data_IF_652483472273
#
_entry.id   IF_652483472273
#
_cell.length_a   1.000
_cell.length_b   1.000
_cell.length_c   1.000
_cell.angle_alpha   90.00
_cell.angle_beta   90.00
_cell.angle_gamma   90.00
#
_symmetry.space_group_name_H-M   'P 1'
#
loop_
_entity.id
_entity.type
_entity.pdbx_description
1 polymer ?
#
# COMPACT_ATOMS: atom_id res chain seq x y z
N UNK A 1 -27.63 -47.01 4.39
CA UNK A 1 -25.84 -46.28 4.22
C UNK A 1 -26.35 -45.27 2.33
N UNK A 2 -27.01 -44.46 2.76
CA UNK A 2 -27.83 -43.76 1.63
C UNK A 2 -25.89 -42.88 0.89
N UNK A 3 -25.68 -43.10 0.48
CA UNK A 3 -24.34 -42.43 -0.20
C UNK A 3 -25.15 -41.06 -1.30
N UNK A 4 -24.71 -40.32 -0.43
CA UNK A 4 -25.45 -38.87 -1.07
C UNK A 4 -24.63 -38.37 -2.50
N UNK A 5 -24.48 -38.56 -3.52
CA UNK A 5 -23.89 -38.43 -4.87
C UNK A 5 -24.36 -36.57 -4.56
N UNK A 6 -23.17 -35.64 -4.31
CA UNK A 6 -23.48 -34.41 -4.76
C UNK A 6 -23.34 -34.01 -6.22
N UNK A 7 -24.10 -33.52 -7.09
CA UNK A 7 -23.84 -34.12 -8.42
C UNK A 7 -23.08 -32.49 -8.68
N UNK A 8 -21.67 -32.93 -9.31
CA UNK A 8 -20.52 -32.26 -9.50
C UNK A 8 -20.94 -30.63 -10.65
N UNK A 9 -20.85 -29.57 -9.74
CA UNK A 9 -20.87 -28.12 -9.77
C UNK A 9 -20.56 -27.92 -11.32
N UNK A 10 -21.34 -27.58 -12.07
CA UNK A 10 -20.71 -27.48 -13.66
C UNK A 10 -19.71 -25.88 -13.69
N UNK A 11 -18.55 -26.35 -14.80
CA UNK A 11 -17.34 -25.52 -14.47
C UNK A 11 -17.94 -23.86 -14.81
N UNK A 12 -18.83 -23.95 -15.62
CA UNK A 12 -19.57 -22.66 -15.83
C UNK A 12 -20.31 -21.86 -14.90
N UNK A 13 -20.41 -22.30 -13.57
CA UNK A 13 -21.63 -22.02 -12.65
C UNK A 13 -20.43 -21.71 -11.93
N UNK A 14 -18.95 -22.21 -11.63
CA UNK A 14 -18.29 -21.76 -10.37
C UNK A 14 -17.63 -20.28 -11.09
N UNK A 15 -17.50 -20.09 -13.12
CA UNK A 15 -16.78 -19.64 -13.14
C UNK A 15 -17.50 -17.98 -13.35
N UNK A 16 -18.98 -18.20 -13.26
CA UNK A 16 -19.50 -16.73 -13.01
C UNK A 16 -19.90 -16.50 -12.07
N UNK A 17 -19.87 -17.08 -10.40
CA UNK A 17 -20.15 -16.68 -9.44
C UNK A 17 -18.42 -16.14 -9.36
N UNK A 18 -17.50 -16.73 -9.82
CA UNK A 18 -16.07 -16.03 -9.33
C UNK A 18 -15.51 -14.84 -10.02
N UNK A 19 -15.77 -14.87 -11.08
CA UNK A 19 -15.52 -13.79 -12.44
C UNK A 19 -15.31 -12.43 -11.71
N UNK A 20 -16.56 -12.09 -10.82
CA UNK A 20 -16.70 -11.00 -10.27
C UNK A 20 -15.38 -10.44 -9.09
N UNK A 21 -14.87 -11.47 -8.37
CA UNK A 21 -14.06 -11.68 -7.47
C UNK A 21 -12.54 -11.52 -8.12
N UNK A 22 -12.72 -12.41 -8.99
CA UNK A 22 -11.30 -12.60 -9.80
C UNK A 22 -10.82 -11.10 -10.65
N UNK A 23 -11.79 -10.34 -11.23
CA UNK A 23 -11.94 -9.35 -11.58
C UNK A 23 -11.56 -8.22 -10.49
N UNK A 24 -11.99 -7.85 -9.74
CA UNK A 24 -11.68 -7.11 -8.57
C UNK A 24 -10.45 -7.36 -8.05
N UNK A 25 -9.71 -8.77 -7.91
CA UNK A 25 -8.32 -9.04 -7.68
C UNK A 25 -7.18 -8.53 -8.86
N UNK A 26 -7.75 -8.54 -10.36
CA UNK A 26 -6.71 -7.73 -11.29
C UNK A 26 -7.23 -6.37 -11.67
N UNK A 27 -7.80 -5.75 -11.14
CA UNK A 27 -8.06 -4.08 -10.45
C UNK A 27 -7.10 -4.04 -9.89
N UNK A 28 -6.95 -4.69 -8.62
CA UNK A 28 -6.17 -4.36 -7.50
C UNK A 28 -4.95 -4.39 -7.21
N UNK A 29 -4.36 -5.44 -8.24
CA UNK A 29 -2.86 -5.97 -9.25
C UNK A 29 -2.21 -5.22 -9.68
N UNK A 30 -2.65 -4.91 -11.23
CA UNK A 30 -2.26 -4.36 -12.00
C UNK A 30 -2.75 -2.68 -11.61
N UNK A 31 -2.17 -2.21 -11.05
CA UNK A 31 -1.91 -0.29 -10.47
C UNK A 31 -0.51 -0.62 -10.27
N UNK A 32 0.39 -1.57 -9.74
CA UNK A 32 1.63 -1.81 -9.67
C UNK A 32 2.59 -1.74 -11.46
N UNK A 33 1.83 -2.73 -11.91
CA UNK A 33 2.46 -2.63 -13.40
C UNK A 33 1.90 -1.89 -14.44
N UNK A 34 0.91 -1.00 -13.93
CA UNK A 34 0.50 -0.04 -15.35
C UNK A 34 1.54 1.19 -14.49
N UNK A 35 1.80 1.31 -13.37
CA UNK A 35 2.41 2.42 -13.48
C UNK A 35 4.06 2.51 -13.83
N UNK A 36 4.78 0.89 -13.61
CA UNK A 36 5.87 0.95 -13.99
C UNK A 36 5.95 0.38 -15.59
N UNK A 37 4.74 0.48 -16.22
CA UNK A 37 4.65 0.37 -17.87
C UNK A 37 4.37 1.92 -18.67
N UNK A 38 3.98 2.75 -17.62
CA UNK A 38 4.23 4.56 -17.74
C UNK A 38 5.16 4.79 -17.72
N UNK A 39 5.44 4.99 -16.53
CA UNK A 39 7.39 4.76 -16.56
C UNK A 39 8.60 4.39 -17.48
N UNK A 40 8.32 2.97 -17.42
CA UNK A 40 9.41 2.49 -19.01
C UNK A 40 8.94 3.24 -20.23
N UNK A 41 8.14 4.26 -20.23
CA UNK A 41 7.56 4.66 -21.72
C UNK A 41 8.63 6.71 -21.56
N UNK A 42 9.08 6.83 -20.40
CA UNK A 42 9.48 8.28 -20.31
C UNK A 42 11.07 8.43 -20.75
N UNK A 43 11.56 9.39 -21.00
CA UNK A 43 12.69 9.79 -20.94
C UNK A 43 13.82 8.74 -19.80
N UNK A 44 14.83 8.43 -19.89
CA UNK A 44 16.24 7.62 -19.20
C UNK A 44 14.79 6.48 -18.55
N UNK A 45 14.15 5.72 -18.76
CA UNK A 45 13.35 4.20 -18.21
C UNK A 45 14.02 4.07 -17.44
N UNK A 46 15.22 3.58 -17.67
CA UNK A 46 16.19 3.02 -16.41
C UNK A 46 16.47 3.82 -15.27
N UNK A 47 16.62 4.85 -15.36
CA UNK A 47 16.85 5.67 -13.81
C UNK A 47 15.43 6.05 -13.05
N UNK A 48 14.33 6.07 -13.58
CA UNK A 48 12.79 6.24 -13.62
C UNK A 48 12.26 5.00 -12.67
N UNK A 49 12.89 3.96 -13.44
CA UNK A 49 12.67 2.78 -12.70
C UNK A 49 12.93 2.33 -11.93
N UNK A 50 14.49 2.83 -11.58
CA UNK A 50 14.87 2.45 -10.30
C UNK A 50 14.79 3.35 -9.19
N UNK A 51 14.74 4.78 -9.30
CA UNK A 51 13.73 5.50 -8.76
C UNK A 51 12.43 5.36 -8.23
N UNK A 52 11.74 4.64 -9.01
CA UNK A 52 10.35 3.91 -8.35
C UNK A 52 10.80 2.73 -7.72
N UNK A 53 11.14 2.29 -7.92
CA UNK A 53 11.44 0.75 -6.95
C UNK A 53 12.24 1.18 -5.18
N UNK A 54 13.05 2.69 -4.98
CA UNK A 54 13.50 2.88 -3.94
C UNK A 54 12.11 3.19 -3.73
N UNK A 55 11.50 4.73 -4.33
CA UNK A 55 10.78 4.98 -3.69
C UNK A 55 8.96 4.22 -2.79
N UNK A 56 8.91 3.12 -3.69
CA UNK A 56 7.94 1.83 -3.19
C UNK A 56 8.15 1.27 -2.02
N UNK A 57 10.10 0.76 -2.04
CA UNK A 57 10.15 0.22 -0.68
C UNK A 57 10.53 1.19 0.65
N UNK A 58 10.92 2.76 0.11
CA UNK A 58 10.88 3.42 1.47
C UNK A 58 9.82 3.62 1.87
N UNK A 59 8.47 4.28 1.04
CA UNK A 59 7.25 4.32 1.31
C UNK A 59 6.30 3.28 2.07
N UNK A 60 6.68 1.82 1.54
CA UNK A 60 6.59 0.42 2.33
C UNK A 60 6.65 0.80 3.42
N UNK A 61 8.34 0.60 3.82
CA UNK A 61 8.65 0.57 4.96
C UNK A 61 7.96 1.31 6.52
N UNK A 62 8.15 2.73 5.92
CA UNK A 62 6.94 3.81 6.50
C UNK A 62 6.02 3.66 7.06
N UNK A 63 4.97 2.98 5.88
CA UNK A 63 3.83 2.53 5.89
C UNK A 63 3.37 1.70 6.57
N UNK A 64 4.22 0.60 7.28
CA UNK A 64 4.02 -0.77 7.60
C UNK A 64 3.74 -0.65 8.69
N UNK A 65 3.60 -0.08 9.90
CA UNK A 65 2.64 -0.16 10.98
C UNK A 65 1.10 0.29 11.09
N UNK A 66 0.59 0.90 9.82
CA UNK A 66 -0.28 1.13 9.49
C UNK A 66 -1.23 -0.43 9.07
N UNK A 67 -0.13 -0.91 8.44
CA UNK A 67 -0.91 -2.09 7.51
C UNK A 67 -1.64 -3.08 8.55
N UNK A 68 -1.31 -3.27 9.79
CA UNK A 68 -1.68 -3.84 11.00
C UNK A 68 -3.22 -2.94 11.45
N UNK A 69 -3.60 -1.94 11.45
CA UNK A 69 -4.89 -1.84 11.62
C UNK A 69 -6.08 -2.04 11.41
N UNK A 70 -5.79 -3.08 10.35
CA UNK A 70 -7.09 -3.78 9.72
C UNK A 70 -7.62 -4.63 10.57
N UNK A 71 -6.01 -5.97 11.48
CA UNK A 71 -6.43 -6.99 12.10
C UNK A 71 -6.62 -6.26 13.39
N UNK A 72 -5.88 -4.81 14.06
CA UNK A 72 -6.52 -4.70 14.95
C UNK A 72 -7.89 -3.72 15.23
N UNK A 73 -8.65 -3.16 14.15
CA UNK A 73 -10.03 -2.98 13.97
C UNK A 73 -10.73 -3.96 14.32
N UNK A 74 -10.16 -5.36 13.69
CA UNK A 74 -11.08 -6.40 13.62
C UNK A 74 -11.22 -7.30 15.01
N UNK A 75 -10.11 -6.95 15.58
CA UNK A 75 -9.72 -7.57 17.18
C UNK A 75 -10.81 -6.78 18.16
N UNK A 76 -10.44 -5.23 18.17
CA UNK A 76 -11.15 -4.59 18.89
C UNK A 76 -12.65 -3.77 18.98
N UNK A 77 -13.03 -3.70 17.67
CA UNK A 77 -14.11 -3.06 17.73
C UNK A 77 -15.31 -3.69 17.58
N UNK A 78 -15.61 -3.39 18.87
CA UNK A 78 -16.87 -4.09 19.81
C UNK A 78 -18.03 -3.61 19.95
N UNK A 79 -17.78 -2.53 19.95
CA UNK A 79 -18.69 -1.39 19.90
C UNK A 79 -18.58 0.14 19.58
N UNK A 80 -19.45 0.79 19.90
CA UNK A 80 -19.26 2.20 19.61
C UNK A 80 -18.11 3.08 20.62
N UNK A 81 -17.88 2.57 21.64
CA UNK A 81 -17.19 3.78 22.09
C UNK A 81 -15.63 2.81 22.29
N UNK A 82 -15.57 1.28 21.60
CA UNK A 82 -13.92 0.89 21.32
C UNK A 82 -13.83 1.54 19.61
N UNK A 83 -14.87 1.46 18.93
CA UNK A 83 -14.40 2.58 17.63
C UNK A 83 -14.32 3.51 17.74
N UNK A 84 -14.75 4.61 19.37
CA UNK A 84 -14.13 5.62 18.62
C UNK A 84 -12.36 6.04 19.23
N UNK A 85 -12.21 5.33 20.44
CA UNK A 85 -11.11 5.21 20.73
C UNK A 85 -10.20 4.53 19.84
N UNK A 86 -10.27 3.46 19.38
CA UNK A 86 -9.41 3.18 18.19
C UNK A 86 -9.50 3.96 16.84
N UNK A 87 -10.57 5.01 16.63
CA UNK A 87 -10.20 5.72 15.71
C UNK A 87 -9.14 7.16 15.78
N UNK A 88 -9.33 7.00 17.32
CA UNK A 88 -8.67 8.46 17.80
C UNK A 88 -6.55 7.73 17.80
N UNK A 89 -6.83 6.47 18.23
CA UNK A 89 -5.16 5.69 18.15
C UNK A 89 -5.43 5.59 16.28
N UNK A 90 -5.53 5.36 15.41
CA UNK A 90 -5.36 4.98 13.89
C UNK A 90 -5.27 6.36 13.35
N UNK A 91 -5.98 7.60 13.89
CA UNK A 91 -5.40 9.10 13.39
C UNK A 91 -4.09 9.70 14.11
N UNK A 92 -3.78 8.99 14.94
CA UNK A 92 -2.42 8.71 15.50
C UNK A 92 -1.57 8.55 15.00
N UNK A 93 -1.52 7.84 14.54
CA UNK A 93 -0.87 6.67 13.75
C UNK A 93 -0.32 7.26 12.10
N UNK A 94 -1.44 7.32 11.95
CA UNK A 94 -1.46 8.19 10.24
C UNK A 94 -0.92 8.98 10.32
N UNK A 95 -1.34 10.19 11.56
CA UNK A 95 -0.84 11.19 11.41
C UNK A 95 1.04 11.32 11.44
N UNK A 96 1.43 10.40 12.75
CA UNK A 96 2.68 10.43 12.53
C UNK A 96 3.49 10.05 11.56
N UNK A 97 3.21 8.64 10.53
CA UNK A 97 3.63 8.33 9.70
C UNK A 97 3.63 9.06 8.18
N UNK A 98 2.79 10.19 8.63
CA UNK A 98 2.39 11.00 7.17
C UNK A 98 3.87 11.91 7.59
N UNK A 99 3.21 12.74 8.73
CA UNK A 99 4.89 13.57 9.25
C UNK A 99 6.17 12.78 9.23
N UNK A 100 6.49 11.84 9.50
CA UNK A 100 7.90 10.79 9.10
C UNK A 100 7.79 11.09 7.94
N UNK A 101 7.01 10.45 6.76
CA UNK A 101 7.12 10.72 5.84
C UNK A 101 7.25 12.14 4.86
N UNK A 102 6.48 12.22 5.31
CA UNK A 102 7.11 14.31 4.98
C UNK A 102 8.14 15.07 5.38
N UNK A 103 8.90 14.66 6.71
CA UNK A 103 9.74 14.88 7.34
C UNK A 103 11.48 14.59 6.32
N UNK A 104 11.27 13.41 5.92
CA UNK A 104 12.24 12.40 5.18
C UNK A 104 11.94 13.75 3.78
N UNK A 105 11.23 13.16 3.27
CA UNK A 105 11.14 13.75 1.77
C UNK A 105 11.39 14.97 1.50
N UNK A 106 10.57 15.87 2.37
CA UNK A 106 10.77 17.77 2.32
C UNK A 106 12.13 17.55 2.95
N UNK A 107 12.77 17.58 4.04
CA UNK A 107 14.01 18.01 4.45
C UNK A 107 15.15 17.29 4.16
N UNK A 108 16.58 18.20 4.05
CA UNK A 108 17.97 17.54 4.06
C UNK A 108 18.40 15.69 4.84
N UNK A 109 16.78 15.47 5.54
CA UNK A 109 17.22 13.69 6.01
C UNK A 109 16.84 13.28 4.86
N UNK A 110 16.52 13.47 3.65
CA UNK A 110 16.54 12.71 2.54
C UNK A 110 17.44 12.66 2.07
N UNK A 111 18.78 12.75 2.06
CA UNK A 111 19.94 12.70 1.50
C UNK A 111 20.67 12.01 2.64
N UNK A 112 20.54 11.76 3.91
CA UNK A 112 20.87 11.22 4.85
C UNK A 112 20.72 9.88 4.46
N UNK A 113 19.47 9.42 4.25
CA UNK A 113 18.38 8.06 3.65
C UNK A 113 18.95 7.64 2.40
N UNK A 114 18.84 8.73 1.66
CA UNK A 114 19.08 7.84 0.40
C UNK A 114 20.73 7.27 0.01
N UNK A 115 21.49 8.52 0.13
CA UNK A 115 22.92 8.41 0.55
C UNK A 115 23.55 7.18 1.27
N UNK A 116 23.60 7.52 2.72
CA UNK A 116 24.32 6.96 3.66
C UNK A 116 23.45 5.71 4.54
N UNK A 117 22.30 5.03 4.20
CA UNK A 117 21.23 4.39 4.73
C UNK A 117 21.36 3.40 3.73
N UNK A 118 21.10 3.85 2.26
CA UNK A 118 20.53 3.32 1.20
C UNK A 118 21.36 2.83 0.08
N UNK A 119 22.56 3.99 0.88
CA UNK A 119 23.66 3.51 -0.61
C UNK A 119 22.90 3.96 -1.95
N UNK A 120 22.52 4.65 -2.57
CA UNK A 120 21.06 4.65 -3.55
C UNK A 120 22.21 5.38 -4.84
N UNK A 121 22.46 5.30 -5.94
CA UNK A 121 23.27 6.26 -6.88
C UNK A 121 22.92 7.56 -7.08
N UNK A 122 23.92 8.36 -7.39
CA UNK A 122 23.58 9.91 -7.37
C UNK A 122 22.56 10.41 -8.33
N UNK A 123 22.98 9.53 -9.57
CA UNK A 123 21.70 9.70 -11.15
C UNK A 123 20.10 8.86 -10.15
N UNK A 124 19.72 8.59 -9.06
CA UNK A 124 18.65 8.18 -8.92
C UNK A 124 17.85 8.86 -7.45
N UNK A 125 19.08 9.95 -6.86
CA UNK A 125 18.97 10.42 -5.79
C UNK A 125 17.77 11.54 -5.99
N UNK A 126 17.91 11.96 -6.74
CA UNK A 126 16.79 13.54 -7.40
C UNK A 126 15.87 13.08 -7.77
N UNK A 127 15.56 12.59 -9.14
CA UNK A 127 14.42 11.56 -9.65
C UNK A 127 13.56 11.17 -8.70
N UNK A 128 13.77 9.87 -7.50
CA UNK A 128 13.30 9.42 -6.51
C UNK A 128 12.58 10.25 -5.41
N UNK A 129 13.17 11.99 -5.32
CA UNK A 129 12.87 12.59 -4.50
C UNK A 129 11.46 13.01 -4.42
N UNK A 130 10.85 13.49 -6.03
CA UNK A 130 9.93 13.63 -6.16
C UNK A 130 8.83 12.68 -5.99
N UNK A 131 8.96 11.62 -6.46
CA UNK A 131 8.37 10.42 -6.35
C UNK A 131 7.96 9.82 -4.55
N UNK A 132 8.58 10.34 -3.70
CA UNK A 132 8.90 10.02 -2.37
C UNK A 132 7.44 10.79 -2.07
N UNK A 133 8.02 12.61 -2.64
CA UNK A 133 7.00 13.56 -1.90
C UNK A 133 5.87 13.60 -2.62
N UNK A 134 5.35 12.64 -3.95
CA UNK A 134 4.26 12.65 -4.34
C UNK A 134 2.94 11.31 -3.33
N UNK A 135 4.21 10.75 -2.56
CA UNK A 135 3.37 9.27 -1.94
C UNK A 135 3.33 9.47 -0.71
N UNK A 136 3.69 10.97 -0.13
CA UNK A 136 3.33 11.18 1.18
C UNK A 136 1.73 10.75 1.35
N UNK A 137 0.55 10.91 1.17
CA UNK A 137 -0.40 10.88 1.67
C UNK A 137 -0.94 9.55 1.53
N UNK A 138 0.07 8.65 0.81
CA UNK A 138 -0.15 7.25 0.31
C UNK A 138 -0.47 6.15 1.95
N UNK A 139 0.78 6.64 3.04
CA UNK A 139 0.37 6.10 4.22
C UNK A 139 -1.13 6.37 4.88
N UNK A 140 -1.72 7.74 5.17
CA UNK A 140 -2.77 8.28 5.58
C UNK A 140 -4.24 7.35 4.53
N UNK A 141 -3.74 7.24 3.42
CA UNK A 141 -5.20 6.37 2.43
C UNK A 141 -5.44 5.12 2.82
N UNK A 142 -4.02 4.44 2.50
CA UNK A 142 -4.13 3.33 3.05
C UNK A 142 -4.37 3.04 4.36
N UNK A 143 -4.03 3.11 5.22
CA UNK A 143 -4.18 3.06 6.64
C UNK A 143 -5.38 3.06 7.52
N UNK A 144 -6.08 4.30 6.36
CA UNK A 144 -7.82 4.93 6.29
C UNK A 144 -8.48 4.28 6.30
N UNK A 145 -8.36 3.39 5.16
CA UNK A 145 -8.88 1.81 4.14
C UNK A 145 -9.11 0.76 4.94
N UNK A 146 -7.80 0.67 5.61
CA UNK A 146 -7.18 -0.77 6.48
C UNK A 146 -8.37 -0.93 7.36
N UNK A 147 -8.21 0.05 8.32
CA UNK A 147 -8.97 0.47 9.47
C UNK A 147 -10.83 0.40 9.26
N UNK A 148 -11.12 0.90 7.88
CA UNK A 148 -12.37 0.71 7.88
C UNK A 148 -12.83 -0.61 7.31
N UNK A 149 -11.79 -0.88 6.70
CA UNK A 149 -12.35 -2.82 6.38
C UNK A 149 -12.48 -3.64 7.50
N UNK A 150 -11.46 -3.30 8.56
CA UNK A 150 -11.85 -4.03 9.89
C UNK A 150 -13.23 -3.65 11.09
N UNK A 151 -13.98 -2.93 10.94
CA UNK A 151 -14.82 -2.17 11.08
C UNK A 151 -15.72 -3.14 11.26
#
# INVERSE_FOLDING_TARGET
>A
MNTITTPALPLRRIAHVWWPLAASWVVMTIEMPLISAIIARLPHPEINLAAWGVVLGLSTIIQSPSTMLLAASTALNKDWASYVKLRRIMAGILLSLTLLHALIAFTPLYYVVMQHILGVPEAIIEPARIGLMIMTPWSMGTGYRRFQQGV
#
